data_IF_419810672667
#
_entry.id   IF_419810672667
#
_cell.length_a   1.000
_cell.length_b   1.000
_cell.length_c   1.000
_cell.angle_alpha   90.00
_cell.angle_beta   90.00
_cell.angle_gamma   90.00
#
_symmetry.space_group_name_H-M   'P 1'
#
loop_
_entity.id
_entity.type
_entity.pdbx_description
1 polymer ?
#
# COMPACT_ATOMS: atom_id res chain seq x y z
N UNK A 1 -20.48 -22.53 -30.35
CA UNK A 1 -20.14 -21.14 -30.51
C UNK A 1 -19.22 -21.36 -31.53
N UNK A 2 -19.40 -19.78 -32.47
CA UNK A 2 -18.67 -19.84 -34.19
C UNK A 2 -17.26 -19.53 -33.71
N UNK A 3 -16.36 -19.74 -34.76
CA UNK A 3 -14.89 -19.52 -34.31
C UNK A 3 -14.54 -18.15 -34.48
N UNK A 4 -15.43 -17.23 -35.03
CA UNK A 4 -15.45 -15.43 -34.45
C UNK A 4 -16.31 -15.41 -32.79
N UNK A 5 -16.82 -15.64 -32.62
CA UNK A 5 -17.57 -15.88 -31.01
C UNK A 5 -16.60 -16.19 -30.26
N UNK A 6 -15.74 -17.45 -30.38
CA UNK A 6 -14.19 -17.97 -29.68
C UNK A 6 -13.11 -16.90 -30.03
N UNK A 7 -12.83 -15.79 -31.24
CA UNK A 7 -12.00 -14.77 -31.33
C UNK A 7 -12.25 -13.95 -30.66
N UNK A 8 -13.80 -13.77 -30.55
CA UNK A 8 -13.89 -12.34 -29.97
C UNK A 8 -13.74 -12.11 -28.33
N UNK A 9 -14.27 -13.41 -27.84
CA UNK A 9 -14.17 -13.88 -26.35
C UNK A 9 -13.17 -14.35 -25.73
N UNK A 10 -12.27 -14.49 -26.39
CA UNK A 10 -10.54 -14.60 -26.04
C UNK A 10 -9.41 -13.47 -26.48
N UNK A 11 -10.60 -12.08 -27.37
CA UNK A 11 -9.57 -10.88 -27.07
C UNK A 11 -10.09 -10.26 -25.89
N UNK A 12 -11.63 -10.43 -25.46
CA UNK A 12 -12.17 -9.57 -24.33
C UNK A 12 -11.39 -10.25 -23.13
N UNK A 13 -11.18 -11.37 -23.27
CA UNK A 13 -10.64 -12.04 -21.21
C UNK A 13 -9.48 -11.35 -21.59
N UNK A 14 -8.35 -11.26 -22.82
CA UNK A 14 -7.16 -10.81 -22.41
C UNK A 14 -7.39 -8.75 -22.09
N UNK A 15 -8.25 -8.48 -22.76
CA UNK A 15 -8.50 -7.15 -22.27
C UNK A 15 -9.10 -6.70 -20.33
N UNK A 16 -9.80 -7.35 -20.26
CA UNK A 16 -10.34 -7.52 -18.69
C UNK A 16 -9.45 -8.31 -17.88
N UNK A 17 -8.27 -8.53 -18.21
CA UNK A 17 -6.93 -8.58 -17.14
C UNK A 17 -6.90 -7.45 -15.97
N UNK A 18 -7.50 -7.57 -14.88
CA UNK A 18 -7.68 -6.78 -13.62
C UNK A 18 -5.91 -5.94 -13.72
N UNK A 19 -6.09 -4.68 -14.40
CA UNK A 19 -5.18 -3.82 -14.61
C UNK A 19 -4.75 -3.46 -12.98
N UNK A 20 -5.98 -2.91 -12.09
CA UNK A 20 -5.74 -2.95 -10.76
C UNK A 20 -4.20 -3.81 -9.77
N UNK A 21 -4.67 -4.95 -10.57
CA UNK A 21 -4.08 -6.31 -9.81
C UNK A 21 -2.64 -6.55 -10.59
N UNK A 22 -2.48 -5.94 -11.87
CA UNK A 22 -1.35 -5.45 -12.60
C UNK A 22 -0.38 -4.54 -11.63
N UNK A 23 -0.75 -3.06 -11.60
CA UNK A 23 -0.18 -1.91 -11.23
C UNK A 23 0.16 -2.44 -9.72
N UNK A 24 -0.68 -3.11 -9.13
CA UNK A 24 -0.56 -3.83 -7.22
C UNK A 24 0.89 -4.67 -7.36
N UNK A 25 0.67 -5.23 -8.83
CA UNK A 25 2.04 -6.66 -8.78
C UNK A 25 3.24 -5.92 -9.37
N UNK A 26 3.20 -5.07 -10.08
CA UNK A 26 4.51 -4.28 -10.45
C UNK A 26 5.38 -3.65 -8.93
N UNK A 27 4.21 -3.02 -8.14
CA UNK A 27 4.75 -2.13 -7.01
C UNK A 27 5.53 -3.38 -5.66
N UNK A 28 5.25 -4.22 -5.55
CA UNK A 28 6.16 -5.68 -5.11
C UNK A 28 7.26 -5.93 -5.82
N UNK A 29 7.73 -5.80 -6.66
CA UNK A 29 9.07 -5.12 -7.53
C UNK A 29 9.44 -4.20 -6.76
N UNK A 30 9.22 -3.21 -6.21
CA UNK A 30 9.99 -1.79 -5.39
C UNK A 30 9.63 -2.06 -3.98
N UNK A 31 9.14 -3.43 -3.45
CA UNK A 31 8.93 -3.52 -2.00
C UNK A 31 10.36 -3.45 -1.64
N UNK A 32 10.95 -2.42 -0.20
CA UNK A 32 12.09 -2.44 0.10
C UNK A 32 12.39 -3.82 1.38
N UNK A 33 13.57 -4.57 0.73
CA UNK A 33 14.19 -5.19 2.03
C UNK A 33 14.41 -4.89 3.28
N UNK A 34 14.13 -3.39 4.00
CA UNK A 34 14.27 -3.49 5.36
C UNK A 34 12.63 -1.89 5.87
N UNK A 35 12.82 -1.86 6.95
CA UNK A 35 11.79 -0.47 7.36
C UNK A 35 12.91 0.61 6.90
N UNK A 36 12.02 1.34 6.74
CA UNK A 36 12.51 2.80 6.40
C UNK A 36 13.06 3.82 7.31
N UNK A 37 12.81 3.49 8.89
CA UNK A 37 12.79 4.01 10.04
C UNK A 37 13.80 3.69 11.07
N UNK A 38 13.57 2.53 11.12
CA UNK A 38 15.07 1.52 12.32
C UNK A 38 15.82 1.17 10.94
N UNK A 39 15.93 0.26 10.14
CA UNK A 39 16.72 -0.58 8.91
C UNK A 39 16.43 -1.90 9.65
N UNK A 40 15.12 -2.03 10.00
CA UNK A 40 14.58 -3.59 10.58
C UNK A 40 14.74 -4.02 9.10
N UNK A 41 15.02 -5.50 9.05
CA UNK A 41 15.46 -6.10 8.06
C UNK A 41 14.11 -6.85 8.06
N UNK A 42 13.64 -7.47 6.40
CA UNK A 42 12.40 -7.44 5.97
C UNK A 42 12.37 -9.03 5.12
N UNK A 43 11.93 -9.81 5.40
CA UNK A 43 11.86 -11.20 4.47
C UNK A 43 10.61 -11.42 3.97
N UNK A 44 10.43 -11.38 3.19
CA UNK A 44 9.73 -11.19 1.82
C UNK A 44 9.02 -12.97 2.07
N UNK A 45 9.94 -14.37 2.36
CA UNK A 45 8.95 -15.34 2.39
C UNK A 45 8.68 -15.49 3.99
N UNK A 46 9.32 -14.75 4.69
CA UNK A 46 8.31 -14.84 6.21
C UNK A 46 6.79 -14.42 6.24
N UNK A 47 5.80 -15.55 6.24
CA UNK A 47 4.14 -14.89 6.25
C UNK A 47 4.10 -13.40 7.24
N UNK A 48 4.35 -14.17 8.35
CA UNK A 48 4.14 -13.17 9.91
C UNK A 48 4.97 -11.57 9.76
N UNK A 49 5.80 -11.42 9.13
CA UNK A 49 6.50 -10.37 8.52
C UNK A 49 5.77 -9.53 7.39
N UNK A 50 5.22 -10.43 6.55
CA UNK A 50 4.16 -10.40 5.18
C UNK A 50 2.92 -9.36 5.73
N UNK A 51 2.51 -9.98 7.01
CA UNK A 51 1.14 -9.75 7.14
C UNK A 51 0.92 -8.62 8.13
N UNK A 52 2.12 -8.48 8.71
CA UNK A 52 2.05 -7.63 9.67
C UNK A 52 3.14 -5.87 9.37
N UNK A 53 3.68 -5.97 8.45
CA UNK A 53 3.97 -4.49 8.10
C UNK A 53 3.41 -4.19 7.35
N UNK A 54 3.78 -2.72 6.97
CA UNK A 54 3.03 -1.75 6.91
C UNK A 54 3.53 -0.64 5.16
N UNK A 55 3.03 -1.31 4.04
CA UNK A 55 3.55 -0.91 2.94
C UNK A 55 2.62 0.81 2.59
N UNK A 56 3.54 1.69 2.27
CA UNK A 56 2.66 3.15 1.79
C UNK A 56 3.06 3.15 0.56
N UNK A 57 2.59 3.52 -0.37
CA UNK A 57 2.91 4.13 -1.80
C UNK A 57 1.83 5.32 -1.80
N UNK A 58 2.86 6.11 -2.53
CA UNK A 58 3.01 7.91 -3.16
C UNK A 58 2.93 7.72 -4.58
N UNK A 59 1.65 7.74 -4.72
CA UNK A 59 0.83 7.30 -6.45
C UNK A 59 1.82 8.34 -7.27
N UNK A 60 1.86 9.25 -7.32
CA UNK A 60 2.80 10.32 -8.28
C UNK A 60 4.13 10.17 -8.19
N UNK A 61 4.90 9.07 -7.45
CA UNK A 61 6.26 9.07 -7.74
C UNK A 61 6.89 6.99 -7.58
N UNK A 62 5.75 6.48 -7.95
CA UNK A 62 5.87 5.32 -7.62
C UNK A 62 6.45 4.61 -6.84
N UNK A 63 6.84 5.46 -5.32
CA UNK A 63 7.76 4.99 -4.13
C UNK A 63 6.76 4.01 -3.37
N UNK A 64 7.50 3.61 -2.92
CA UNK A 64 6.85 2.25 -2.39
C UNK A 64 8.00 2.44 -1.32
N UNK A 65 7.19 2.65 0.49
CA UNK A 65 7.99 2.80 1.72
C UNK A 65 7.46 2.08 2.67
N UNK A 66 8.38 1.21 3.51
CA UNK A 66 8.28 -0.04 4.21
C UNK A 66 8.45 -0.16 5.56
N UNK A 67 6.90 -0.02 6.61
CA UNK A 67 7.41 -0.03 8.20
C UNK A 67 7.15 -1.17 8.49
N UNK A 68 7.88 -1.66 9.73
CA UNK A 68 8.08 -2.52 10.76
C UNK A 68 6.67 -2.41 11.40
N UNK A 69 6.26 -3.01 12.30
CA UNK A 69 4.59 -2.91 13.64
C UNK A 69 5.46 -2.25 14.00
N UNK A 70 6.19 -2.08 15.03
CA UNK A 70 6.91 -1.32 15.95
C UNK A 70 6.66 0.05 15.63
N UNK A 71 7.36 0.99 14.26
CA UNK A 71 7.08 1.66 14.07
C UNK A 71 6.61 2.49 13.85
N UNK A 72 5.34 1.32 12.71
CA UNK A 72 4.73 1.68 12.07
C UNK A 72 3.17 2.66 13.47
N UNK A 73 2.94 1.38 14.35
CA UNK A 73 1.79 2.02 15.30
C UNK A 73 2.96 3.53 16.81
N UNK A 74 4.02 3.32 16.43
CA UNK A 74 4.46 4.25 17.44
C UNK A 74 4.12 5.97 16.34
N UNK A 75 4.03 5.66 14.86
CA UNK A 75 3.77 6.65 14.29
C UNK A 75 1.95 6.80 14.58
N UNK A 76 1.20 5.80 14.15
CA UNK A 76 -0.12 6.01 14.69
C UNK A 76 -0.55 6.97 15.90
N UNK A 77 0.07 6.15 17.30
CA UNK A 77 0.14 6.88 18.77
C UNK A 77 0.28 8.71 18.76
N UNK A 78 1.67 9.04 17.67
CA UNK A 78 2.05 10.19 17.82
C UNK A 78 1.04 11.27 16.83
N UNK A 79 0.44 10.14 15.96
CA UNK A 79 -0.40 11.00 15.20
C UNK A 79 -1.67 11.20 15.73
N UNK A 80 -2.36 10.54 16.26
CA UNK A 80 -3.33 11.07 17.56
C UNK A 80 -3.28 11.67 18.11
N UNK A 81 -2.33 11.00 19.04
CA UNK A 81 -2.40 12.42 19.88
C UNK A 81 -1.82 14.10 19.56
N UNK A 82 -1.18 13.91 18.46
CA UNK A 82 -1.05 15.30 17.78
C UNK A 82 -2.34 15.81 17.60
N UNK A 83 -3.03 15.21 16.73
CA UNK A 83 -4.54 15.42 16.37
C UNK A 83 -5.42 16.14 17.69
N UNK A 84 -5.19 15.24 18.62
CA UNK A 84 -6.25 15.01 19.87
C UNK A 84 -6.11 16.99 20.60
N UNK A 85 -4.89 17.07 20.36
CA UNK A 85 -4.31 17.96 21.08
C UNK A 85 -4.64 19.77 19.97
N UNK A 86 -4.62 19.28 18.95
CA UNK A 86 -4.91 19.90 18.18
C UNK A 86 -6.59 20.26 18.35
N UNK A 87 -7.43 19.58 18.33
CA UNK A 87 -8.85 19.59 18.58
C UNK A 87 -9.03 20.52 19.74
N UNK A 88 -8.05 20.25 21.19
CA UNK A 88 -8.52 20.75 22.58
C UNK A 88 -8.03 21.93 22.26
N UNK A 89 -7.14 22.56 21.01
CA UNK A 89 -6.69 23.78 21.06
C UNK A 89 -7.36 24.57 20.18
N UNK A 90 -7.79 24.28 19.32
CA UNK A 90 -8.68 24.95 18.06
C UNK A 90 -10.21 24.55 17.58
N UNK A 91 -10.52 23.41 18.53
CA UNK A 91 -11.37 22.97 18.11
C UNK A 91 -11.75 21.81 16.72
N UNK A 92 -12.70 21.52 16.26
CA UNK A 92 -12.79 20.03 15.81
C UNK A 92 -12.12 20.81 14.31
N UNK A 93 -11.13 19.89 13.79
CA UNK A 93 -10.12 20.35 12.52
C UNK A 93 -10.81 19.79 11.20
N UNK A 94 -11.25 20.47 10.32
CA UNK A 94 -11.71 19.96 8.93
C UNK A 94 -10.57 19.48 8.33
N UNK A 95 -10.65 18.37 8.00
CA UNK A 95 -9.42 17.45 6.99
C UNK A 95 -9.88 17.57 5.85
N UNK A 96 -10.13 18.38 5.02
CA UNK A 96 -11.29 18.60 3.71
C UNK A 96 -9.92 19.52 3.00
N UNK A 97 -8.90 18.69 2.49
CA UNK A 97 -8.35 19.18 0.70
C UNK A 97 -7.50 17.85 0.38
#
# INVERSE_FOLDING_TARGET
>A
MNRQQRRAAAKQAGKEGNKELETKIALFGKLPDECLTCEKPFDKTNKDMVMSWNVVVHGDQEVVRLYCPECWSKAMEITEDFKKRLEEKYGEVDEGA
#
